data_IF_856936356069
#
_entry.id   IF_856936356069
#
_cell.length_a   1.000
_cell.length_b   1.000
_cell.length_c   1.000
_cell.angle_alpha   90.00
_cell.angle_beta   90.00
_cell.angle_gamma   90.00
#
_symmetry.space_group_name_H-M   'P 1'
#
loop_
_entity.id
_entity.type
_entity.pdbx_description
1 polymer ?
#
# COMPACT_ATOMS: atom_id res chain seq x y z
N UNK A 1 7.54 -3.02 33.90
CA UNK A 1 6.84 -1.86 33.12
C UNK A 1 8.03 -1.64 31.68
N UNK A 2 7.16 -2.38 30.88
CA UNK A 2 7.85 -1.77 29.91
C UNK A 2 7.76 -0.51 29.18
N UNK A 3 8.77 -0.34 28.41
CA UNK A 3 9.24 1.23 27.81
C UNK A 3 7.85 1.58 26.95
N UNK A 4 7.44 2.89 26.70
CA UNK A 4 6.26 2.78 26.30
C UNK A 4 6.52 2.66 24.68
N UNK A 5 7.85 3.06 24.56
CA UNK A 5 8.00 2.98 22.77
C UNK A 5 8.00 1.47 22.82
N UNK A 6 8.98 0.65 23.65
CA UNK A 6 8.45 -1.27 23.29
C UNK A 6 7.09 -1.84 22.83
N UNK A 7 6.45 -0.85 23.99
CA UNK A 7 5.12 -1.32 23.96
C UNK A 7 4.13 -0.70 22.69
N UNK A 8 4.28 0.06 22.34
CA UNK A 8 3.99 0.89 20.87
C UNK A 8 4.60 0.02 19.66
N UNK A 9 5.85 -0.22 19.73
CA UNK A 9 6.45 -0.88 18.36
C UNK A 9 5.80 -2.39 18.66
N UNK A 10 5.64 -3.32 19.43
CA UNK A 10 5.06 -4.41 19.88
C UNK A 10 3.69 -4.20 19.16
N UNK A 11 2.83 -2.94 19.00
CA UNK A 11 1.36 -2.96 18.78
C UNK A 11 1.45 -2.66 17.29
N UNK A 12 2.72 -2.05 16.79
CA UNK A 12 2.34 -1.62 15.40
C UNK A 12 2.75 -3.03 14.65
N UNK A 13 3.54 -3.79 15.42
CA UNK A 13 3.88 -5.55 14.48
C UNK A 13 3.14 -6.09 14.78
N UNK A 14 1.32 -5.36 14.92
CA UNK A 14 0.51 -6.59 15.21
C UNK A 14 -0.30 -6.27 13.48
N UNK A 15 -1.02 -7.22 13.00
CA UNK A 15 -2.35 -7.64 11.80
C UNK A 15 -3.36 -6.60 11.99
N UNK A 16 -3.66 -6.31 13.58
CA UNK A 16 -4.46 -5.26 13.06
C UNK A 16 -3.68 -3.58 12.97
N UNK A 17 -2.73 -3.34 13.42
CA UNK A 17 -2.08 -1.89 13.04
C UNK A 17 -1.78 -1.54 11.53
N UNK A 18 -1.66 -3.00 11.15
CA UNK A 18 -1.06 -3.04 9.55
C UNK A 18 -2.65 -2.84 8.73
N UNK A 19 -3.71 -3.28 9.37
CA UNK A 19 -4.81 -3.63 8.53
C UNK A 19 -5.52 -1.86 8.74
N UNK A 20 -5.19 -1.46 9.78
CA UNK A 20 -5.05 0.22 10.36
C UNK A 20 -4.78 1.37 9.09
N UNK A 21 -3.58 0.95 8.98
CA UNK A 21 -2.55 1.88 8.27
C UNK A 21 -3.36 1.05 6.57
N UNK A 22 -3.42 -0.41 6.07
CA UNK A 22 -3.66 -0.63 4.72
C UNK A 22 -5.71 0.18 4.37
N UNK A 23 -6.24 0.10 5.20
CA UNK A 23 -7.58 0.82 4.91
C UNK A 23 -7.13 2.17 4.94
N UNK A 24 -6.65 2.91 5.79
CA UNK A 24 -6.51 4.96 5.89
C UNK A 24 -5.73 4.96 4.61
N UNK A 25 -4.74 4.10 3.65
CA UNK A 25 -4.40 4.30 2.74
C UNK A 25 -4.63 4.44 1.59
N UNK A 26 -5.81 3.37 1.93
CA UNK A 26 -6.99 3.37 0.74
C UNK A 26 -7.74 3.73 0.43
N UNK A 27 -8.83 4.46 1.74
CA UNK A 27 -9.51 5.59 1.78
C UNK A 27 -8.56 6.66 1.07
N UNK A 28 -7.69 7.44 1.78
CA UNK A 28 -7.01 8.70 1.30
C UNK A 28 -7.06 8.29 -0.35
N UNK A 29 -6.71 6.96 -0.85
CA UNK A 29 -6.88 7.11 -2.51
C UNK A 29 -8.00 7.26 -2.59
N UNK A 30 -9.03 6.56 -2.36
CA UNK A 30 -10.19 6.16 -3.04
C UNK A 30 -10.88 7.58 -3.11
N UNK A 31 -10.33 8.56 -2.17
CA UNK A 31 -11.22 9.73 -1.88
C UNK A 31 -10.09 10.79 -3.00
N UNK A 32 -8.99 10.83 -3.19
CA UNK A 32 -8.28 11.24 -4.44
C UNK A 32 -8.80 11.13 -5.31
N UNK A 33 -9.07 9.63 -6.16
CA UNK A 33 -9.66 9.63 -7.14
C UNK A 33 -10.76 9.94 -7.63
N UNK A 34 -11.29 9.90 -6.49
CA UNK A 34 -12.97 10.88 -6.34
C UNK A 34 -12.89 11.99 -7.06
N UNK A 35 -12.08 12.74 -6.26
CA UNK A 35 -12.07 14.29 -6.52
C UNK A 35 -10.97 14.09 -7.82
N UNK A 36 -10.15 13.76 -8.37
CA UNK A 36 -9.71 13.81 -10.01
C UNK A 36 -10.64 13.40 -10.79
N UNK A 37 -11.56 12.54 -10.76
CA UNK A 37 -12.38 12.06 -11.57
C UNK A 37 -13.57 13.84 -11.43
N UNK A 38 -13.99 14.06 -10.32
CA UNK A 38 -15.05 15.34 -10.84
C UNK A 38 -14.28 16.66 -11.08
N UNK A 39 -12.98 16.28 -11.55
CA UNK A 39 -12.42 17.56 -11.88
C UNK A 39 -11.89 17.14 -13.43
N UNK A 40 -12.32 16.27 -14.15
CA UNK A 40 -12.64 15.84 -15.30
C UNK A 40 -11.44 15.51 -15.58
N UNK A 41 -10.43 14.69 -14.68
CA UNK A 41 -9.20 13.76 -14.96
C UNK A 41 -9.48 12.36 -15.12
N UNK A 42 -9.08 11.79 -15.95
CA UNK A 42 -8.65 10.09 -16.01
C UNK A 42 -7.97 9.70 -15.39
N UNK A 43 -8.56 8.48 -14.73
CA UNK A 43 -7.75 7.63 -13.56
C UNK A 43 -6.53 6.59 -14.24
N UNK A 44 -5.71 6.89 -14.03
CA UNK A 44 -4.97 5.77 -15.33
C UNK A 44 -5.17 4.52 -14.91
N UNK A 45 -5.15 3.49 -15.45
CA UNK A 45 -5.31 2.55 -15.64
C UNK A 45 -4.30 1.62 -14.17
N UNK A 46 -4.87 0.99 -14.06
CA UNK A 46 -4.22 -0.28 -12.83
C UNK A 46 -2.86 -0.84 -13.46
N UNK A 47 -2.22 -0.60 -12.61
CA UNK A 47 -0.47 -1.08 -13.23
C UNK A 47 -0.32 -2.26 -11.94
N UNK A 48 0.48 -3.31 -12.54
CA UNK A 48 0.56 -4.49 -11.67
C UNK A 48 1.52 -3.50 -10.75
N UNK A 49 1.85 -4.08 -9.60
CA UNK A 49 2.78 -3.62 -8.48
C UNK A 49 4.22 -4.23 -9.01
N UNK A 50 3.95 -5.24 -9.11
CA UNK A 50 4.98 -6.26 -9.75
C UNK A 50 5.35 -6.97 -11.11
N UNK A 51 6.00 -6.73 -12.00
CA UNK A 51 6.80 -6.80 -13.28
C UNK A 51 7.55 -8.21 -12.88
N UNK A 52 6.85 -9.52 -13.36
CA UNK A 52 7.85 -11.09 -13.01
C UNK A 52 8.62 -11.17 -14.58
N UNK A 53 10.28 -10.12 -14.58
CA UNK A 53 10.79 -10.79 -15.82
C UNK A 53 11.39 -12.15 -15.68
N UNK A 54 11.05 -13.21 -16.14
CA UNK A 54 11.85 -14.30 -16.78
C UNK A 54 13.08 -14.19 -17.30
N UNK A 55 14.10 -14.61 -16.58
CA UNK A 55 15.57 -14.78 -17.35
C UNK A 55 15.35 -15.88 -17.97
N UNK A 56 15.80 -15.88 -19.23
CA UNK A 56 15.79 -16.72 -20.32
C UNK A 56 17.54 -17.23 -19.77
N UNK A 57 17.45 -18.36 -19.64
CA UNK A 57 19.23 -19.20 -19.29
C UNK A 57 19.78 -18.76 -21.11
N UNK A 58 20.77 -18.00 -20.79
CA UNK A 58 22.06 -17.94 -22.08
C UNK A 58 21.77 -19.73 -22.32
N UNK A 59 21.95 -19.70 -24.02
CA UNK A 59 22.08 -21.50 -24.12
C UNK A 59 23.56 -21.48 -23.65
N UNK A 60 23.68 -22.82 -23.38
CA UNK A 60 25.16 -23.08 -22.93
C UNK A 60 26.29 -23.21 -24.03
#
# INVERSE_FOLDING_TARGET
MKDVDEALSDYLETYEADEIFNDHFSGIRRAFIAGFKAAGGEVPPIQPVFRIIRQDHPPK
#
